data_IF_768357313407
#
_entry.id   IF_768357313407
#
_cell.length_a   1.000
_cell.length_b   1.000
_cell.length_c   1.000
_cell.angle_alpha   90.00
_cell.angle_beta   90.00
_cell.angle_gamma   90.00
#
_symmetry.space_group_name_H-M   'P 1'
#
loop_
_entity.id
_entity.type
_entity.pdbx_description
1 polymer ?
#
# COMPACT_ATOMS: atom_id res chain seq x y z
N UNK A 1 24.22 -6.10 -19.39
CA UNK A 1 23.72 -7.17 -20.17
C UNK A 1 22.03 -6.29 -20.72
N UNK A 2 21.63 -7.48 -22.08
CA UNK A 2 20.40 -7.03 -22.50
C UNK A 2 19.36 -7.75 -22.61
N UNK A 3 18.55 -7.79 -21.83
CA UNK A 3 17.30 -8.62 -21.56
C UNK A 3 15.83 -7.79 -21.60
N UNK A 4 15.73 -7.98 -23.07
CA UNK A 4 14.32 -7.00 -23.61
C UNK A 4 13.16 -7.59 -22.85
N UNK A 5 12.72 -8.88 -22.97
CA UNK A 5 11.68 -9.47 -21.89
C UNK A 5 11.55 -9.60 -20.33
N UNK A 6 12.44 -9.64 -20.02
CA UNK A 6 12.77 -9.32 -18.62
C UNK A 6 12.34 -8.03 -18.20
N UNK A 7 12.79 -6.67 -18.94
CA UNK A 7 12.79 -5.27 -18.70
C UNK A 7 11.38 -5.08 -18.66
N UNK A 8 10.84 -5.62 -19.81
CA UNK A 8 9.13 -5.28 -20.07
C UNK A 8 8.97 -5.85 -18.86
N UNK A 9 8.58 -7.13 -18.33
CA UNK A 9 7.49 -7.92 -17.27
C UNK A 9 8.10 -6.76 -15.73
N UNK A 10 9.35 -6.12 -15.70
CA UNK A 10 10.07 -5.43 -14.83
C UNK A 10 9.31 -4.03 -14.80
N UNK A 11 8.97 -3.42 -15.86
CA UNK A 11 8.65 -2.25 -16.57
C UNK A 11 7.12 -2.06 -16.04
N UNK A 12 6.44 -3.13 -16.35
CA UNK A 12 4.90 -3.59 -15.96
C UNK A 12 4.95 -3.95 -14.14
N UNK A 13 5.73 -4.80 -13.73
CA UNK A 13 5.78 -4.83 -12.23
C UNK A 13 5.79 -3.56 -11.69
N UNK A 14 6.52 -2.58 -12.51
CA UNK A 14 6.76 -1.11 -11.51
C UNK A 14 5.91 -0.39 -11.66
N UNK A 15 4.96 0.00 -12.92
CA UNK A 15 3.93 0.74 -12.79
C UNK A 15 2.88 0.40 -11.60
N UNK A 16 2.73 -1.28 -12.10
CA UNK A 16 1.57 -1.85 -11.08
C UNK A 16 1.91 -1.54 -9.44
N UNK A 17 3.41 -1.62 -9.80
CA UNK A 17 3.48 -1.47 -7.78
C UNK A 17 3.41 0.02 -7.52
N UNK A 18 3.76 1.08 -8.64
CA UNK A 18 2.97 2.44 -8.41
C UNK A 18 2.08 2.82 -8.13
N UNK A 19 0.76 2.15 -8.97
CA UNK A 19 -0.69 2.13 -8.76
C UNK A 19 -1.21 1.87 -7.69
N UNK A 20 -0.46 0.60 -6.66
CA UNK A 20 -0.98 -0.31 -5.80
C UNK A 20 -0.38 0.82 -4.20
N UNK A 21 0.74 1.45 -4.27
CA UNK A 21 1.09 2.30 -4.22
C UNK A 21 -0.02 3.84 -3.41
N UNK A 22 -0.16 4.13 -4.61
CA UNK A 22 -1.08 5.37 -4.62
C UNK A 22 -2.96 4.59 -4.10
N UNK A 23 -3.01 3.62 -4.67
CA UNK A 23 -4.10 2.66 -3.95
C UNK A 23 -3.88 2.89 -2.52
N UNK A 24 -3.08 1.97 -1.78
CA UNK A 24 -2.54 2.17 -0.35
C UNK A 24 -3.01 3.54 0.14
N UNK A 25 -1.96 4.85 -0.23
CA UNK A 25 -2.50 5.98 0.16
C UNK A 25 -4.07 6.49 0.31
N UNK A 26 -4.45 5.93 -0.66
CA UNK A 26 -5.98 6.50 -0.72
C UNK A 26 -6.72 5.85 -0.22
N UNK A 27 -6.82 4.95 0.10
CA UNK A 27 -7.73 3.44 1.36
C UNK A 27 -7.13 3.68 2.57
N UNK A 28 -5.78 4.50 2.81
CA UNK A 28 -5.61 5.10 4.31
C UNK A 28 -6.22 6.42 4.31
N UNK A 29 -6.32 7.13 3.84
CA UNK A 29 -6.73 8.56 4.00
C UNK A 29 -8.35 7.98 4.16
N UNK A 30 -8.98 7.28 3.20
CA UNK A 30 -10.22 6.97 3.85
C UNK A 30 -10.87 6.69 4.73
N UNK A 31 -9.95 5.13 5.15
CA UNK A 31 -10.33 4.73 6.26
C UNK A 31 -10.14 5.59 7.47
N UNK A 32 -9.32 6.87 7.46
CA UNK A 32 -9.05 7.54 8.37
C UNK A 32 -10.16 8.50 8.94
N UNK A 33 -10.68 8.70 7.52
CA UNK A 33 -12.31 9.70 7.65
C UNK A 33 -12.90 8.56 8.09
N UNK A 34 -13.44 7.56 7.90
CA UNK A 34 -14.59 6.50 8.41
C UNK A 34 -14.51 6.50 10.11
N UNK A 35 -13.12 6.11 10.24
CA UNK A 35 -12.95 6.01 12.10
C UNK A 35 -13.14 7.41 12.53
N UNK A 36 -12.94 8.38 12.13
CA UNK A 36 -13.24 9.96 12.48
C UNK A 36 -14.79 9.74 12.67
N UNK A 37 -15.79 9.48 11.87
CA UNK A 37 -17.09 9.32 11.19
C UNK A 37 -17.56 8.91 12.58
N UNK A 38 -16.88 7.52 12.71
CA UNK A 38 -17.26 5.88 13.72
C UNK A 38 -17.07 6.99 15.29
N UNK A 39 -16.16 7.67 15.58
CA UNK A 39 -15.68 8.40 16.79
C UNK A 39 -16.68 9.33 17.14
N UNK A 40 -17.06 10.55 16.18
CA UNK A 40 -18.10 11.26 16.15
C UNK A 40 -19.52 10.46 16.78
N UNK A 41 -20.04 9.80 15.82
CA UNK A 41 -21.26 9.12 15.91
C UNK A 41 -21.39 8.64 17.54
N UNK A 42 -20.63 7.78 17.63
CA UNK A 42 -20.39 7.30 19.25
C UNK A 42 -20.36 8.06 20.13
N UNK A 43 -19.59 9.31 20.39
CA UNK A 43 -19.85 10.81 21.24
C UNK A 43 -21.44 10.88 21.17
N UNK A 44 -21.42 10.99 20.12
CA UNK A 44 -23.52 11.56 19.72
C UNK A 44 -24.59 10.88 20.51
N UNK A 45 -24.10 9.41 19.99
CA UNK A 45 -24.63 8.11 20.84
C UNK A 45 -24.81 8.41 21.87
N UNK A 46 -23.38 8.43 22.96
CA UNK A 46 -23.27 8.55 24.47
C UNK A 46 -23.70 10.00 25.21
N UNK A 47 -23.70 10.84 24.41
CA UNK A 47 -24.57 12.27 24.81
C UNK A 47 -26.26 12.24 25.32
N UNK A 48 -26.78 11.26 23.75
CA UNK A 48 -27.99 10.88 23.73
C UNK A 48 -28.33 10.00 24.83
N UNK A 49 -27.35 8.81 25.22
CA UNK A 49 -27.62 8.13 26.45
C UNK A 49 -27.43 8.85 27.64
N UNK A 50 -26.97 9.48 28.14
CA UNK A 50 -26.40 10.43 29.49
C UNK A 50 -27.85 11.15 29.70
N UNK A 51 -28.65 11.79 28.25
CA UNK A 51 -29.73 12.94 28.76
C UNK A 51 -30.83 11.87 28.46
N UNK A 52 -31.04 10.57 28.38
CA UNK A 52 -32.09 9.54 28.68
C UNK A 52 -32.99 9.64 27.23
N UNK A 53 -32.25 9.81 26.08
CA UNK A 53 -33.05 10.17 24.59
C UNK A 53 -32.94 9.22 24.29
N UNK A 54 -34.04 7.60 24.28
CA UNK A 54 -33.76 6.53 23.39
C UNK A 54 -33.72 6.51 22.48
N UNK A 55 -34.98 7.57 21.66
CA UNK A 55 -34.78 7.15 20.04
C UNK A 55 -34.06 8.06 19.54
N UNK A 56 -33.45 8.45 19.79
CA UNK A 56 -31.85 9.13 19.53
C UNK A 56 -31.07 8.27 19.27
N UNK A 57 -30.91 7.97 20.23
CA UNK A 57 -29.70 7.07 21.00
C UNK A 57 -29.75 6.09 19.80
N UNK A 58 -30.73 5.15 19.70
CA UNK A 58 -30.98 4.16 18.68
C UNK A 58 -30.86 4.32 17.55
N UNK A 59 -30.97 5.17 17.05
CA UNK A 59 -30.85 5.91 15.50
C UNK A 59 -29.15 6.12 15.42
N UNK A 60 -28.26 6.62 16.18
CA UNK A 60 -27.29 6.72 16.00
C UNK A 60 -26.40 5.24 16.48
N UNK A 61 -26.82 4.30 17.05
CA UNK A 61 -26.75 2.79 16.85
C UNK A 61 -26.61 1.93 15.82
N UNK A 62 -27.92 2.46 15.08
CA UNK A 62 -27.88 2.45 13.88
C UNK A 62 -27.03 2.42 12.72
N UNK A 63 -26.81 4.02 12.78
CA UNK A 63 -25.67 4.53 12.14
C UNK A 63 -24.61 3.58 12.15
N UNK A 64 -24.03 3.64 13.28
CA UNK A 64 -22.68 3.17 14.13
C UNK A 64 -22.69 1.36 13.55
N UNK A 65 -23.56 0.66 13.69
CA UNK A 65 -23.45 -0.17 13.20
C UNK A 65 -23.22 -0.77 11.82
N UNK A 66 -24.23 0.55 10.64
CA UNK A 66 -24.10 0.42 9.68
C UNK A 66 -22.24 0.86 8.44
N UNK A 67 -22.01 2.32 9.50
CA UNK A 67 -20.60 2.38 9.37
C UNK A 67 -19.63 1.82 9.46
N UNK A 68 -19.55 0.60 10.88
CA UNK A 68 -18.76 -0.20 11.35
C UNK A 68 -18.61 -1.56 10.17
N UNK A 69 -19.91 -1.64 9.52
CA UNK A 69 -19.69 -2.72 8.71
C UNK A 69 -19.45 -2.50 7.36
N UNK A 70 -19.44 -1.16 6.97
CA UNK A 70 -18.62 -0.33 6.07
C UNK A 70 -16.81 0.22 6.21
N UNK A 71 -16.48 0.30 7.00
CA UNK A 71 -15.24 0.13 7.54
C UNK A 71 -14.33 -1.66 7.55
N UNK A 72 -15.30 -2.31 8.37
CA UNK A 72 -14.59 -3.54 7.81
C UNK A 72 -14.84 -4.37 6.31
N UNK A 73 -15.53 -3.94 5.59
CA UNK A 73 -15.56 -3.60 4.07
C UNK A 73 -13.96 -3.56 3.98
N UNK A 74 -13.97 -2.04 3.64
CA UNK A 74 -13.14 -1.37 3.45
C UNK A 74 -11.79 -2.13 3.82
N UNK A 75 -11.37 -2.44 5.44
CA UNK A 75 -10.16 -3.12 5.68
C UNK A 75 -9.78 -4.14 5.44
N UNK A 76 -11.04 -4.96 4.60
CA UNK A 76 -10.83 -6.50 4.11
C UNK A 76 -10.06 -5.68 2.58
N UNK A 77 -10.59 -5.04 2.22
CA UNK A 77 -10.16 -4.43 0.67
C UNK A 77 -8.61 -3.97 0.76
N UNK A 78 -8.07 -3.30 2.25
CA UNK A 78 -6.67 -3.03 2.35
C UNK A 78 -6.29 -4.17 2.70
N UNK A 79 -6.07 -5.03 3.45
CA UNK A 79 -5.35 -6.41 3.66
C UNK A 79 -5.44 -6.34 2.21
N UNK A 80 -6.25 -7.44 1.35
CA UNK A 80 -6.01 -8.00 0.15
C UNK A 80 -5.08 -6.85 -0.50
N UNK A 81 -4.96 -5.32 -0.52
CA UNK A 81 -3.98 -4.40 -1.73
C UNK A 81 -2.25 -4.56 -0.44
N UNK A 82 -2.62 -4.69 0.67
CA UNK A 82 -1.63 -5.09 0.80
C UNK A 82 -0.71 -6.73 0.97
N UNK A 83 -1.44 -7.76 0.81
CA UNK A 83 -0.93 -9.07 0.56
C UNK A 83 -0.52 -8.81 -1.26
N UNK A 84 -1.00 -8.40 -1.62
CA UNK A 84 -0.87 -8.20 -3.20
C UNK A 84 0.62 -7.61 -3.60
N UNK A 85 0.32 -6.35 -2.77
CA UNK A 85 1.83 -5.12 -2.65
C UNK A 85 3.12 -5.71 -2.18
N UNK A 86 2.89 -6.73 -1.08
CA UNK A 86 3.80 -7.81 -0.43
C UNK A 86 4.25 -8.71 -1.40
N UNK A 87 3.41 -9.53 -2.07
CA UNK A 87 4.03 -10.28 -3.16
C UNK A 87 4.46 -9.48 -4.18
N UNK A 88 4.10 -8.78 -5.02
CA UNK A 88 4.69 -7.62 -5.98
C UNK A 88 6.35 -7.55 -5.45
N UNK A 89 6.25 -6.61 -4.70
CA UNK A 89 7.90 -6.60 -3.48
C UNK A 89 8.87 -7.74 -3.76
N UNK A 90 8.19 -8.67 -3.30
CA UNK A 90 8.75 -10.04 -3.27
C UNK A 90 9.82 -10.12 -4.57
N UNK A 91 8.55 -10.00 -5.74
CA UNK A 91 9.00 -10.68 -6.68
C UNK A 91 10.29 -9.58 -7.36
N UNK A 92 9.83 -7.91 -7.08
CA UNK A 92 10.81 -7.33 -7.59
C UNK A 92 12.15 -7.35 -6.97
N UNK A 93 12.30 -7.67 -5.76
CA UNK A 93 13.69 -8.19 -4.98
C UNK A 93 14.06 -9.75 -5.37
N UNK A 94 13.64 -10.22 -6.38
CA UNK A 94 14.00 -11.58 -6.95
C UNK A 94 14.92 -11.15 -8.29
N UNK A 95 13.70 -10.08 -8.88
CA UNK A 95 14.67 -9.79 -9.74
C UNK A 95 15.79 -8.52 -9.56
N UNK A 96 15.88 -7.94 -8.39
CA UNK A 96 16.90 -7.19 -8.24
C UNK A 96 18.47 -8.11 -7.85
N UNK A 97 17.76 -8.98 -7.47
CA UNK A 97 18.95 -10.17 -7.11
C UNK A 97 19.39 -10.87 -8.17
N UNK A 98 18.39 -11.09 -8.95
CA UNK A 98 19.11 -11.52 -10.59
C UNK A 98 19.84 -10.52 -11.55
N UNK A 99 19.31 -9.48 -11.40
CA UNK A 99 20.21 -8.17 -12.15
C UNK A 99 21.77 -7.98 -11.52
N UNK A 100 22.03 -8.34 -9.90
CA UNK A 100 22.96 -8.32 -9.22
C UNK A 100 23.95 -9.11 -9.72
N UNK A 101 23.38 -10.61 -9.39
CA UNK A 101 23.84 -11.85 -9.77
C UNK A 101 24.90 -11.71 -11.34
N UNK A 102 24.73 -10.54 -12.22
CA UNK A 102 25.64 -10.42 -13.41
C UNK A 102 26.31 -10.10 -13.27
N UNK A 103 26.65 -9.37 -12.03
CA UNK A 103 28.20 -8.65 -11.70
C UNK A 103 28.26 -9.42 -10.37
N UNK A 104 30.05 -8.99 -10.49
CA UNK A 104 30.36 -9.35 -9.14
C UNK A 104 31.59 -8.96 -8.15
N UNK A 105 31.58 -9.11 -6.76
CA UNK A 105 32.06 -8.23 -5.62
C UNK A 105 31.36 -6.89 -5.30
N UNK A 106 31.90 -5.48 -5.49
CA UNK A 106 31.51 -4.38 -4.95
C UNK A 106 30.23 -3.74 -5.94
N UNK A 107 30.42 -4.43 -7.42
CA UNK A 107 29.55 -3.68 -8.36
C UNK A 107 27.99 -4.24 -7.89
N UNK A 108 28.24 -5.34 -7.43
CA UNK A 108 26.98 -6.36 -7.30
C UNK A 108 25.79 -5.62 -6.18
N UNK A 109 26.64 -5.58 -5.03
CA UNK A 109 26.51 -4.66 -4.01
C UNK A 109 25.43 -3.08 -4.21
N UNK A 110 26.72 -2.30 -4.87
CA UNK A 110 26.46 -1.00 -5.31
C UNK A 110 24.64 -0.88 -6.15
N UNK A 111 24.35 -2.14 -6.93
CA UNK A 111 23.50 -1.96 -7.69
C UNK A 111 22.14 -2.38 -6.79
N UNK A 112 22.27 -3.51 -5.75
CA UNK A 112 21.27 -3.70 -4.79
C UNK A 112 21.21 -2.53 -3.78
N UNK A 113 21.93 -1.29 -3.82
CA UNK A 113 22.30 -0.77 -2.46
C UNK A 113 20.70 0.64 -2.82
N UNK A 114 21.41 0.39 -4.43
CA UNK A 114 21.18 1.58 -5.12
C UNK A 114 19.44 1.05 -5.76
N UNK A 115 19.25 0.28 -6.15
CA UNK A 115 17.75 -0.12 -6.07
C UNK A 115 16.89 -0.06 -5.00
N UNK A 116 17.43 -0.48 -3.30
CA UNK A 116 17.13 -0.01 -2.41
C UNK A 116 16.38 1.36 -2.47
N UNK A 117 17.79 1.93 -2.15
CA UNK A 117 17.33 3.72 -2.12
C UNK A 117 16.16 3.86 -3.22
N UNK A 118 16.13 3.84 -4.69
CA UNK A 118 15.28 3.64 -5.38
C UNK A 118 13.78 3.41 -4.55
N UNK A 119 13.48 1.94 -4.14
CA UNK A 119 12.27 1.84 -3.40
C UNK A 119 12.28 2.83 -2.69
N UNK A 120 13.35 3.30 -1.85
CA UNK A 120 12.67 4.21 -0.65
C UNK A 120 12.36 5.44 -1.12
N UNK A 121 12.90 5.91 -1.96
CA UNK A 121 12.60 7.31 -2.59
C UNK A 121 11.37 7.08 -3.49
N UNK A 122 10.75 5.99 -4.12
CA UNK A 122 9.83 5.84 -4.57
C UNK A 122 9.65 5.82 -6.10
N UNK A 123 11.35 6.29 -6.36
CA UNK A 123 11.63 6.32 -8.03
C UNK A 123 11.61 5.29 -8.70
N UNK A 124 10.90 4.59 -8.84
CA UNK A 124 10.35 3.52 -9.85
C UNK A 124 10.85 3.64 -11.25
N UNK A 125 10.83 4.55 -11.59
CA UNK A 125 11.63 4.73 -12.78
C UNK A 125 13.17 4.24 -13.34
N UNK A 126 13.68 5.11 -12.09
CA UNK A 126 15.64 4.24 -11.83
C UNK A 126 15.96 3.01 -11.82
N UNK A 127 14.76 1.75 -11.48
CA UNK A 127 14.75 0.58 -10.97
C UNK A 127 15.65 -0.23 -12.34
N UNK A 128 14.73 0.28 -13.58
CA UNK A 128 15.37 -0.44 -14.72
C UNK A 128 16.44 -0.36 -15.35
N UNK A 129 16.68 1.21 -15.26
CA UNK A 129 18.10 1.79 -15.41
C UNK A 129 19.36 1.51 -14.87
N UNK A 130 19.27 1.72 -13.14
CA UNK A 130 20.12 0.63 -12.37
C UNK A 130 20.58 -0.60 -12.42
N UNK A 131 19.46 -1.55 -13.06
CA UNK A 131 19.49 -2.49 -13.12
C UNK A 131 20.74 -3.06 -14.38
N UNK A 132 20.16 -2.34 -15.09
CA UNK A 132 20.48 -2.11 -16.87
C UNK A 132 22.25 -2.09 -16.76
N UNK A 133 22.24 -0.75 -16.44
CA UNK A 133 23.69 0.21 -16.19
C UNK A 133 24.60 0.23 -15.41
N UNK A 134 23.84 -0.43 -14.51
CA UNK A 134 24.74 -0.02 -13.00
C UNK A 134 24.78 1.20 -12.23
N UNK A 135 26.19 1.49 -11.51
CA UNK A 135 25.68 2.72 -10.96
C UNK A 135 26.88 3.60 -11.30
#
# INVERSE_FOLDING_TARGET
ANFPVQMKSLNDLTEKLNEMFALRDQLSAAMAERLNSVKEVLVRAEDARIIRQTQTMRKYYLKLHNLNQALMAEHCVRCNNHEQLLRALRELNKTIEKGARLRVGDPASKVVAACRNAIAEENFEMLPKIILFGV
#
